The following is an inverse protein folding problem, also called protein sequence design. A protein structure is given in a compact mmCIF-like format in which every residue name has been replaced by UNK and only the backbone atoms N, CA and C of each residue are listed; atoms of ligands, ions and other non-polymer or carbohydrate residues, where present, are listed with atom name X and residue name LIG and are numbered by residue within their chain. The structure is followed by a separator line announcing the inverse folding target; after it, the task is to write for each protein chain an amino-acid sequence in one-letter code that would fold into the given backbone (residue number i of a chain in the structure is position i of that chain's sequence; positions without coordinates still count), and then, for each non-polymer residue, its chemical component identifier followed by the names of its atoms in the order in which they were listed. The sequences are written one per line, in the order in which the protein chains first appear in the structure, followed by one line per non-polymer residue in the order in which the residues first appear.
data_IF_009879807257
#
_entry.id   IF_009879807257
#
_cell.length_a   1.000
_cell.length_b   1.000
_cell.length_c   1.000
_cell.angle_alpha   90.00
_cell.angle_beta   90.00
_cell.angle_gamma   90.00
#
_symmetry.space_group_name_H-M   'P 1'
#
loop_
_entity.id
_entity.type
_entity.pdbx_description
1 polymer ?
#
# COMPACT_ATOMS: atom_id res chain seq x y z
N UNK A 1 -29.46 0.92 36.67
CA UNK A 1 -28.83 1.75 35.76
C UNK A 1 -29.50 1.63 34.30
N UNK A 2 -30.40 2.31 33.76
CA UNK A 2 -30.71 1.78 32.44
C UNK A 2 -29.77 2.76 31.40
N UNK A 3 -29.66 2.30 30.65
CA UNK A 3 -28.24 2.74 29.69
C UNK A 3 -29.20 4.05 28.81
N UNK A 4 -28.17 5.34 28.80
CA UNK A 4 -28.66 6.80 28.92
C UNK A 4 -28.75 6.29 26.89
N UNK A 5 -29.64 6.39 26.31
CA UNK A 5 -29.68 6.64 24.46
C UNK A 5 -29.51 7.87 23.98
N UNK A 6 -29.74 8.99 25.18
CA UNK A 6 -29.45 10.49 24.46
C UNK A 6 -28.15 10.99 23.91
N UNK A 7 -27.30 9.83 23.10
CA UNK A 7 -26.35 10.62 22.49
C UNK A 7 -27.34 10.40 20.88
N UNK A 8 -27.60 11.49 19.76
CA UNK A 8 -28.07 11.20 18.90
C UNK A 8 -26.85 10.80 17.94
N UNK A 9 -27.30 9.08 17.56
CA UNK A 9 -26.37 8.73 16.54
C UNK A 9 -26.56 9.72 15.38
N UNK A 10 -25.33 9.99 15.34
CA UNK A 10 -24.86 10.78 13.64
C UNK A 10 -25.56 9.57 12.95
N UNK A 11 -25.63 10.52 11.90
CA UNK A 11 -26.27 10.17 10.44
C UNK A 11 -24.61 9.60 9.95
N UNK A 12 -24.69 8.40 9.27
CA UNK A 12 -23.34 7.99 8.66
C UNK A 12 -23.05 8.70 7.69
N UNK A 13 -21.96 9.60 7.48
CA UNK A 13 -21.73 10.03 6.46
C UNK A 13 -21.47 9.33 5.08
N UNK A 14 -21.72 10.07 4.00
CA UNK A 14 -21.34 9.73 2.89
C UNK A 14 -19.93 9.65 2.65
N UNK A 15 -19.61 8.61 1.76
CA UNK A 15 -18.28 8.40 0.96
C UNK A 15 -18.27 9.70 0.44
N UNK A 16 -18.86 10.13 -0.56
CA UNK A 16 -18.07 11.55 -0.98
C UNK A 16 -17.89 12.75 0.16
N UNK A 17 -18.58 13.01 1.36
CA UNK A 17 -18.59 14.00 2.29
C UNK A 17 -17.46 13.26 3.24
N UNK A 18 -16.82 12.07 3.57
CA UNK A 18 -15.84 11.86 4.32
C UNK A 18 -14.06 11.76 2.85
N UNK A 19 -14.89 11.66 1.92
CA UNK A 19 -13.44 12.02 0.90
C UNK A 19 -13.19 13.80 0.28
N UNK A 20 -14.17 14.09 0.52
CA UNK A 20 -13.61 15.72 0.71
C UNK A 20 -13.71 16.13 1.70
N UNK A 21 -13.80 16.05 3.10
CA UNK A 21 -13.43 15.87 4.55
C UNK A 21 -11.89 15.62 4.36
N UNK A 22 -11.63 14.45 3.72
CA UNK A 22 -10.46 13.98 3.68
C UNK A 22 -9.15 15.15 2.50
N UNK A 23 -9.45 15.18 1.40
CA UNK A 23 -9.07 16.15 0.65
C UNK A 23 -8.63 17.26 0.99
N UNK A 24 -10.22 17.97 1.86
CA UNK A 24 -9.55 19.46 2.12
C UNK A 24 -8.78 19.32 3.87
N UNK A 25 -8.65 18.24 4.53
CA UNK A 25 -7.92 18.26 5.27
C UNK A 25 -6.39 17.73 5.04
N UNK A 26 -6.42 16.85 4.35
CA UNK A 26 -4.70 17.05 3.62
C UNK A 26 -4.19 18.47 2.84
N UNK A 27 -5.01 18.83 1.89
CA UNK A 27 -4.44 20.05 1.53
C UNK A 27 -4.04 20.94 2.48
N UNK A 28 -4.52 20.54 4.20
CA UNK A 28 -3.88 22.10 4.95
C UNK A 28 -2.68 21.51 5.72
N UNK A 29 -1.75 20.34 5.58
CA UNK A 29 -1.06 19.62 5.74
C UNK A 29 0.31 19.59 4.53
N UNK A 30 -0.20 19.66 3.28
CA UNK A 30 0.73 19.40 2.79
C UNK A 30 0.18 20.71 1.28
N UNK A 31 1.47 21.06 0.04
CA UNK A 31 0.98 21.57 -0.99
C UNK A 31 -0.02 20.11 -1.79
N UNK A 32 -0.76 20.63 -2.22
CA UNK A 32 -1.69 19.24 -2.72
C UNK A 32 -1.82 19.99 -4.62
N UNK A 33 -1.54 18.90 -4.94
CA UNK A 33 -1.78 19.58 -6.95
C UNK A 33 -3.02 19.08 -7.26
N UNK A 34 -3.69 20.04 -7.04
CA UNK A 34 -5.46 20.61 -7.77
C UNK A 34 -6.04 19.74 -8.56
N UNK A 35 -4.82 19.56 -10.14
CA UNK A 35 -5.54 18.68 -11.70
C UNK A 35 -5.01 17.02 -11.42
N UNK A 36 -4.25 16.60 -10.24
CA UNK A 36 -4.00 15.50 -9.87
C UNK A 36 -5.20 14.97 -8.91
N UNK A 37 -6.22 15.96 -8.02
CA UNK A 37 -7.06 15.46 -7.33
C UNK A 37 -8.06 15.36 -7.93
N UNK A 38 -8.42 16.34 -9.54
CA UNK A 38 -9.27 15.79 -9.79
C UNK A 38 -9.14 14.50 -10.83
N UNK A 39 -8.29 14.38 -11.17
CA UNK A 39 -8.18 12.93 -11.68
C UNK A 39 -8.13 12.02 -10.73
N UNK A 40 -7.91 12.36 -9.60
CA UNK A 40 -8.15 10.75 -8.66
C UNK A 40 -9.51 10.70 -8.60
N UNK A 41 -10.45 11.75 -8.37
CA UNK A 41 -11.72 11.53 -8.57
C UNK A 41 -12.51 11.12 -9.38
N UNK A 42 -12.03 10.93 -10.32
CA UNK A 42 -12.26 10.20 -12.20
C UNK A 42 -11.84 9.18 -12.07
N UNK A 43 -10.91 8.64 -11.63
CA UNK A 43 -10.00 7.02 -11.01
C UNK A 43 -10.74 6.37 -10.05
N UNK A 44 -11.21 7.19 -8.95
CA UNK A 44 -11.82 6.32 -7.79
C UNK A 44 -13.12 5.74 -8.62
N UNK A 45 -13.65 6.75 -9.34
CA UNK A 45 -15.43 6.48 -9.78
C UNK A 45 -15.14 5.26 -10.66
N UNK A 46 -13.61 5.17 -11.39
CA UNK A 46 -13.96 3.90 -12.40
C UNK A 46 -13.91 2.42 -12.20
N UNK A 47 -13.78 2.36 -11.66
CA UNK A 47 -13.65 0.53 -10.56
C UNK A 47 -13.48 0.23 -9.45
N UNK A 48 -13.98 -0.49 -8.40
CA UNK A 48 -14.12 -0.57 -7.43
C UNK A 48 -12.94 -1.11 -6.54
N UNK A 49 -11.78 -1.56 -7.78
CA UNK A 49 -10.48 -1.97 -6.41
C UNK A 49 -9.53 -0.68 -6.47
N UNK A 50 -9.62 0.59 -7.58
CA UNK A 50 -9.22 1.44 -7.63
C UNK A 50 -9.97 2.23 -6.47
N UNK A 51 -11.21 2.14 -6.53
CA UNK A 51 -11.88 2.99 -5.36
C UNK A 51 -11.31 2.55 -4.04
N UNK A 52 -11.47 0.64 -3.36
CA UNK A 52 -10.73 0.89 -2.23
C UNK A 52 -9.38 0.91 -2.08
N UNK A 53 -8.24 0.83 -2.72
CA UNK A 53 -7.03 1.15 -3.13
C UNK A 53 -7.03 2.80 -2.62
N UNK A 54 -7.85 3.74 -3.20
CA UNK A 54 -7.36 5.40 -3.06
C UNK A 54 -8.34 5.61 -1.67
N UNK A 55 -9.07 5.38 -1.14
CA UNK A 55 -10.03 5.42 0.28
C UNK A 55 -9.67 5.04 1.10
N UNK A 56 -8.27 4.68 1.61
CA UNK A 56 -7.95 4.06 2.85
C UNK A 56 -8.43 4.56 3.97
N UNK A 57 -8.35 5.89 4.24
CA UNK A 57 -9.08 7.24 4.87
C UNK A 57 -10.39 6.23 5.66
N UNK A 58 -11.27 6.54 4.64
CA UNK A 58 -12.78 5.64 4.54
C UNK A 58 -13.07 3.86 4.88
N UNK A 59 -12.25 3.21 4.65
CA UNK A 59 -11.81 2.17 4.94
C UNK A 59 -11.47 1.91 6.04
N UNK A 60 -11.05 2.37 7.05
CA UNK A 60 -10.66 3.01 8.82
C UNK A 60 -11.54 3.63 9.23
N UNK A 61 -12.08 4.55 8.85
CA UNK A 61 -13.73 4.84 9.42
C UNK A 61 -14.88 3.60 9.31
N UNK A 62 -14.94 3.11 8.30
CA UNK A 62 -16.05 2.03 8.12
C UNK A 62 -15.49 0.81 8.85
N UNK A 63 -14.25 0.66 9.24
CA UNK A 63 -14.15 -1.21 10.43
C UNK A 63 -14.23 -0.21 11.31
N UNK A 64 -14.40 0.72 11.70
CA UNK A 64 -14.59 0.76 13.28
C UNK A 64 -16.34 0.95 13.28
N UNK A 65 -16.73 1.22 12.28
CA UNK A 65 -18.23 1.55 12.40
C UNK A 65 -19.04 -0.27 12.13
N UNK A 66 -18.34 -0.97 11.01
CA UNK A 66 -18.87 -2.07 10.88
C UNK A 66 -18.41 -3.58 11.24
N UNK A 67 -17.29 -3.08 12.07
CA UNK A 67 -16.96 -4.77 12.36
C UNK A 67 -15.95 -4.23 13.44
N UNK A 68 -16.01 -3.41 14.71
CA UNK A 68 -14.96 -2.87 15.33
C UNK A 68 -14.00 -4.24 16.28
N UNK A 69 -14.84 -5.14 16.18
CA UNK A 69 -13.71 -6.10 17.19
C UNK A 69 -12.68 -6.34 16.29
N UNK A 70 -12.79 -6.36 14.96
CA UNK A 70 -10.98 -6.14 14.14
C UNK A 70 -9.95 -5.25 15.13
N UNK A 71 -10.69 -4.17 15.66
CA UNK A 71 -9.72 -3.22 16.09
C UNK A 71 -9.18 -3.96 17.43
N UNK A 72 -9.82 -4.83 17.93
CA UNK A 72 -9.41 -5.44 19.71
C UNK A 72 -8.37 -6.30 19.00
N UNK A 73 -8.16 -7.00 17.88
CA UNK A 73 -6.64 -7.42 17.99
C UNK A 73 -5.19 -7.27 18.39
N UNK A 74 -4.90 -8.21 18.29
CA UNK A 74 -3.36 -7.32 18.40
C UNK A 74 -2.78 -6.39 17.95
N UNK A 75 -1.90 -5.66 18.38
CA UNK A 75 -1.34 -4.21 17.57
C UNK A 75 0.05 -4.54 17.27
N UNK A 76 0.64 -4.53 16.29
CA UNK A 76 1.85 -4.47 15.06
C UNK A 76 2.36 -3.64 14.62
N UNK A 77 3.39 -3.56 13.79
CA UNK A 77 3.31 -3.06 12.31
C UNK A 77 2.58 -3.03 11.65
N UNK A 78 2.11 -2.63 10.45
CA UNK A 78 1.01 -2.90 9.72
C UNK A 78 1.24 -2.24 8.09
N UNK A 79 1.50 -2.50 7.09
CA UNK A 79 1.46 -2.25 6.28
C UNK A 79 0.30 -0.80 5.72
N UNK A 80 -0.70 -0.92 6.02
CA UNK A 80 -2.04 -0.35 6.12
C UNK A 80 -2.59 -0.52 5.14
N UNK A 81 -2.93 0.48 3.99
CA UNK A 81 -3.17 0.52 2.57
C UNK A 81 -3.37 -0.98 2.11
N UNK A 82 -2.86 -1.82 2.80
CA UNK A 82 -2.64 -3.51 1.87
C UNK A 82 -3.94 -3.58 0.98
N UNK A 83 -3.51 -4.16 0.11
CA UNK A 83 -3.95 -4.80 -1.31
C UNK A 83 -3.42 -5.74 -2.06
N UNK A 84 -4.08 -6.05 -3.22
CA UNK A 84 -3.60 -7.19 -4.26
C UNK A 84 -2.88 -6.93 -4.71
N UNK A 85 -3.41 -5.50 -5.20
CA UNK A 85 -1.71 -4.49 -6.05
C UNK A 85 -0.57 -3.67 -5.55
N UNK A 86 -0.66 -4.14 -4.30
CA UNK A 86 0.32 -3.42 -3.32
C UNK A 86 1.34 -4.31 -3.08
N UNK A 87 1.39 -5.26 -3.94
CA UNK A 87 2.88 -6.07 -4.58
C UNK A 87 3.64 -6.08 -5.73
N UNK A 88 5.04 -6.54 -5.51
CA UNK A 88 5.94 -6.11 -6.57
C UNK A 88 7.40 -6.78 -6.50
N UNK A 89 8.12 -6.06 -6.86
CA UNK A 89 9.32 -6.31 -6.55
C UNK A 89 10.30 -5.17 -6.24
N UNK A 90 11.53 -5.30 -5.40
CA UNK A 90 13.00 -4.79 -5.00
C UNK A 90 14.16 -5.16 -5.10
N UNK A 91 15.18 -4.71 -5.06
CA UNK A 91 15.93 -5.18 -4.85
C UNK A 91 16.84 -5.16 -3.50
N UNK A 92 17.33 -6.35 -3.16
CA UNK A 92 17.66 -6.47 -1.73
C UNK A 92 19.28 -6.05 -1.57
N UNK A 93 19.54 -6.07 -0.58
CA UNK A 93 21.10 -5.70 -0.44
C UNK A 93 22.05 -6.24 -1.53
N UNK A 94 21.84 -7.22 -1.52
CA UNK A 94 22.94 -8.05 -2.05
C UNK A 94 22.32 -7.86 -4.18
N UNK A 95 21.30 -6.87 -3.99
CA UNK A 95 21.08 -6.54 -5.67
C UNK A 95 20.72 -7.85 -6.28
N UNK A 96 19.70 -8.60 -5.31
CA UNK A 96 18.66 -9.87 -5.70
C UNK A 96 17.21 -9.38 -5.57
N UNK A 97 16.88 -9.64 -6.93
CA UNK A 97 15.43 -9.74 -6.77
C UNK A 97 14.23 -9.89 -6.01
N UNK A 98 13.41 -9.15 -4.96
CA UNK A 98 12.86 -9.73 -4.12
C UNK A 98 11.40 -9.52 -4.45
N UNK A 99 10.28 -10.36 -4.02
CA UNK A 99 8.88 -10.10 -4.54
C UNK A 99 8.53 -10.16 -2.82
N UNK A 100 7.41 -9.25 -2.60
CA UNK A 100 6.40 -9.11 -1.48
C UNK A 100 5.88 -7.62 -1.64
N UNK A 101 5.55 -7.27 -0.29
CA UNK A 101 5.33 -5.82 -0.53
C UNK A 101 5.70 -4.38 -0.65
N UNK A 102 5.33 -3.77 -1.76
CA UNK A 102 5.86 -2.71 -2.42
C UNK A 102 5.80 -1.56 -1.85
N UNK A 103 4.73 -0.93 -1.35
CA UNK A 103 4.41 0.56 -0.73
C UNK A 103 4.11 0.52 0.50
N UNK A 104 4.55 1.65 1.18
CA UNK A 104 5.51 1.64 2.35
C UNK A 104 4.70 2.97 3.17
N UNK A 105 3.87 3.77 2.37
CA UNK A 105 3.50 5.17 2.67
C UNK A 105 2.39 5.55 4.18
N UNK A 106 1.70 4.00 4.08
CA UNK A 106 0.66 4.29 5.64
C UNK A 106 1.42 3.08 6.30
N UNK A 107 2.80 2.82 6.73
CA UNK A 107 2.97 1.79 7.58
C UNK A 107 2.42 3.00 9.48
N UNK A 108 2.10 2.04 9.88
CA UNK A 108 1.78 2.33 10.76
C UNK A 108 1.35 1.23 12.25
N UNK A 109 1.76 1.11 13.33
CA UNK A 109 1.32 0.50 14.50
C UNK A 109 -0.27 0.39 14.43
N UNK A 110 -0.48 -0.94 14.38
CA UNK A 110 -2.28 -1.19 14.81
C UNK A 110 -2.46 -2.61 14.71
N UNK A 111 -3.76 -2.89 14.79
CA UNK A 111 -4.69 -4.20 15.14
C UNK A 111 -4.07 -4.96 13.76
N UNK A 112 -3.14 -6.33 13.69
CA UNK A 112 -2.96 -6.67 12.59
C UNK A 112 -3.94 -7.08 11.59
N UNK A 113 -5.19 -7.93 11.60
CA UNK A 113 -6.46 -8.32 10.67
C UNK A 113 -6.72 -6.99 10.17
N UNK A 114 -6.52 -5.96 10.32
CA UNK A 114 -6.93 -4.57 9.22
C UNK A 114 -6.34 -4.60 7.83
N UNK A 115 -5.05 -5.43 7.76
CA UNK A 115 -4.19 -5.59 6.42
C UNK A 115 -4.94 -7.26 5.73
N UNK A 116 -5.21 -8.23 6.47
CA UNK A 116 -5.48 -9.10 5.94
C UNK A 116 -6.99 -9.05 5.64
N UNK A 117 -8.10 -8.44 6.57
CA UNK A 117 -9.21 -8.00 5.92
C UNK A 117 -9.36 -7.07 4.87
N UNK A 118 -8.63 -6.54 4.92
CA UNK A 118 -8.82 -5.23 3.44
C UNK A 118 -7.49 -5.89 2.36
N UNK A 119 -7.06 -7.32 2.26
CA UNK A 119 -6.55 -7.76 1.21
C UNK A 119 -7.63 -8.33 0.91
N UNK A 120 -8.11 -9.65 1.88
CA UNK A 120 -8.73 -10.41 1.43
C UNK A 120 -10.15 -10.05 0.61
N UNK A 121 -10.70 -8.54 1.09
CA UNK A 121 -11.46 -7.94 0.34
C UNK A 121 -11.58 -7.89 -0.99
N UNK A 122 -10.16 -6.95 -1.03
CA UNK A 122 -9.58 -6.46 -1.81
C UNK A 122 -9.21 -7.91 -3.05
N UNK A 123 -8.81 -9.14 -2.77
CA UNK A 123 -9.03 -9.82 -3.40
C UNK A 123 -10.04 -10.58 -3.95
N UNK A 124 -11.60 -10.31 -3.39
CA UNK A 124 -13.06 -10.72 -4.03
C UNK A 124 -13.18 -9.47 -4.48
N UNK A 125 -12.97 -8.01 -4.69
CA UNK A 125 -13.16 -7.34 -6.40
C UNK A 125 -12.41 -7.25 -6.90
N UNK A 126 -11.50 -7.81 -6.86
CA UNK A 126 -10.34 -8.02 -8.16
C UNK A 126 -10.76 -8.76 -8.97
N UNK A 127 -11.07 -8.21 -10.22
CA UNK A 127 -11.42 -8.81 -11.45
C UNK A 127 -11.00 -9.97 -11.70
N UNK A 128 -9.17 -10.36 -11.79
CA UNK A 128 -8.56 -11.35 -12.04
C UNK A 128 -7.95 -12.26 -11.05
N UNK A 129 -8.16 -12.11 -9.58
CA UNK A 129 -8.58 -13.01 -8.62
C UNK A 129 -9.29 -14.01 -8.61
N UNK A 130 -9.00 -15.11 -9.21
CA UNK A 130 -10.22 -16.46 -9.47
C UNK A 130 -10.53 -17.32 -8.31
N UNK A 131 -10.75 -16.75 -6.85
CA UNK A 131 -10.79 -17.94 -5.66
C UNK A 131 -12.04 -17.70 -5.31
N UNK A 132 -12.41 -18.38 -4.52
CA UNK A 132 -13.81 -18.26 -3.97
C UNK A 132 -13.92 -17.99 -2.74
N UNK A 133 -14.71 -16.55 -2.51
CA UNK A 133 -14.96 -15.88 -1.23
C UNK A 133 -14.74 -16.70 0.23
N UNK A 134 -14.92 -17.73 0.59
CA UNK A 134 -14.39 -18.49 1.65
C UNK A 134 -12.91 -18.91 1.52
N UNK A 135 -12.61 -19.45 0.20
CA UNK A 135 -10.80 -20.16 0.06
C UNK A 135 -10.39 -19.12 0.04
N UNK A 136 -10.25 -17.42 -0.12
CA UNK A 136 -9.89 -16.10 -0.11
C UNK A 136 -9.09 -16.43 1.22
N UNK A 137 -10.50 -16.45 2.39
CA UNK A 137 -10.00 -16.28 3.81
C UNK A 137 -9.72 -16.88 4.29
N UNK A 138 -9.76 -17.94 4.02
CA UNK A 138 -8.90 -19.95 4.52
C UNK A 138 -7.16 -19.35 4.33
N UNK A 139 -6.82 -19.83 2.72
CA UNK A 139 -5.99 -19.46 1.98
C UNK A 139 -4.76 -17.80 2.89
N UNK A 140 -5.58 -17.02 3.25
CA UNK A 140 -4.86 -15.51 3.66
C UNK A 140 -4.21 -15.82 5.22
N UNK A 141 -5.63 -16.95 6.11
CA UNK A 141 -5.22 -17.36 7.45
C UNK A 141 -3.81 -18.04 7.89
N UNK A 142 -4.36 -18.93 6.61
CA UNK A 142 -3.25 -20.52 6.80
C UNK A 142 -1.89 -19.90 6.25
N UNK A 143 -2.20 -19.17 5.11
CA UNK A 143 -0.75 -18.12 5.00
C UNK A 143 0.19 -17.80 5.47
N UNK A 144 -1.03 -17.03 6.47
CA UNK A 144 -0.42 -15.92 7.87
C UNK A 144 0.26 -16.73 9.19
N UNK A 145 -0.39 -18.07 8.94
CA UNK A 145 -0.30 -19.11 9.94
C UNK A 145 1.14 -19.46 9.59
N UNK A 146 1.08 -19.91 8.83
CA UNK A 146 1.96 -21.24 8.39
C UNK A 146 3.56 -20.19 8.20
N UNK A 147 3.74 -18.78 7.80
CA UNK A 147 4.53 -17.84 7.55
C UNK A 147 5.46 -17.66 8.55
N UNK A 148 6.72 -17.21 8.51
CA UNK A 148 7.39 -16.53 8.89
C UNK A 148 8.37 -15.35 8.25
N UNK A 149 8.70 -14.43 9.23
CA UNK A 149 9.37 -13.52 8.33
C UNK A 149 10.51 -13.81 7.59
N UNK A 150 10.90 -13.40 6.17
CA UNK A 150 12.15 -14.24 5.32
C UNK A 150 13.09 -12.90 4.49
N UNK A 151 12.20 -11.75 4.66
CA UNK A 151 12.87 -10.60 4.19
C UNK A 151 12.08 -10.54 2.54
N UNK A 152 10.70 -10.97 2.36
CA UNK A 152 10.68 -11.15 0.74
C UNK A 152 10.68 -12.56 0.05
N UNK A 153 10.55 -13.04 -0.88
CA UNK A 153 10.86 -14.11 -1.98
C UNK A 153 11.52 -13.58 -2.75
N UNK A 154 12.70 -14.79 -3.25
CA UNK A 154 13.49 -14.40 -4.35
C UNK A 154 13.31 -15.09 -5.47
N UNK A 155 12.43 -14.00 -6.69
CA UNK A 155 11.76 -13.82 -8.01
C UNK A 155 12.62 -15.15 -8.72
N UNK A 156 13.56 -15.63 -8.43
CA UNK A 156 14.18 -16.28 -9.08
C UNK A 156 14.19 -17.95 -8.63
N UNK A 157 14.04 -18.08 -7.68
CA UNK A 157 13.76 -19.29 -6.53
C UNK A 157 12.29 -20.13 -7.45
N UNK A 158 12.61 -21.69 -7.51
CA UNK A 158 11.74 -22.32 -8.21
C UNK A 158 10.00 -22.10 -7.66
N UNK A 159 10.20 -21.57 -6.11
CA UNK A 159 8.63 -21.67 -5.73
C UNK A 159 8.19 -20.01 -6.62
N UNK A 160 8.42 -19.37 -7.01
CA UNK A 160 8.34 -17.85 -7.25
C UNK A 160 7.32 -18.30 -8.93
N UNK A 161 7.09 -19.17 -9.45
CA UNK A 161 6.88 -19.21 -10.33
C UNK A 161 5.48 -18.68 -10.95
N UNK A 162 4.37 -18.29 -10.05
CA UNK A 162 2.99 -17.91 -9.92
C UNK A 162 3.69 -16.24 -10.05
N UNK A 163 4.79 -15.98 -9.33
CA UNK A 163 4.85 -14.54 -9.34
C UNK A 163 5.44 -13.54 -10.63
N UNK A 164 6.58 -14.50 -10.75
CA UNK A 164 7.40 -14.07 -12.46
C UNK A 164 6.31 -14.08 -13.19
N UNK A 165 5.16 -14.64 -13.12
CA UNK A 165 3.99 -14.47 -14.46
C UNK A 165 2.89 -13.41 -13.93
N UNK A 166 3.38 -12.49 -13.09
CA UNK A 166 2.51 -11.35 -12.51
C UNK A 166 4.03 -9.98 -12.99
N UNK A 167 5.11 -10.63 -13.36
CA UNK A 167 5.72 -9.71 -13.75
C UNK A 167 5.54 -8.92 -15.05
N UNK A 168 5.66 -7.45 -14.96
CA UNK A 168 5.71 -7.20 -16.67
C UNK A 168 6.47 -7.40 -17.36
N UNK A 169 6.66 -7.15 -18.70
CA UNK A 169 7.58 -6.88 -20.09
C UNK A 169 8.98 -6.78 -19.44
N UNK A 170 9.45 -7.14 -19.57
CA UNK A 170 11.14 -6.28 -19.50
C UNK A 170 11.37 -4.99 -20.25
N UNK A 171 11.16 -3.31 -19.75
CA UNK A 171 11.35 -2.74 -20.50
C UNK A 171 12.81 -1.79 -20.95
N UNK A 172 12.94 -1.79 -21.98
CA UNK A 172 14.29 -1.42 -22.22
C UNK A 172 14.85 -0.05 -21.19
N UNK A 173 15.86 0.26 -20.49
CA UNK A 173 16.22 0.79 -20.37
C UNK A 173 16.57 2.14 -20.44
N UNK A 174 16.82 2.68 -21.81
CA UNK A 174 16.81 3.99 -22.55
C UNK A 174 15.23 4.27 -22.99
N UNK A 175 14.28 3.30 -23.25
CA UNK A 175 12.91 3.73 -23.33
C UNK A 175 12.45 4.32 -21.95
N UNK A 176 12.75 3.63 -20.86
CA UNK A 176 12.25 3.49 -19.66
C UNK A 176 12.74 5.15 -19.26
N UNK A 177 14.15 5.09 -19.14
CA UNK A 177 14.24 6.74 -18.77
C UNK A 177 14.40 7.66 -19.41
N UNK A 178 14.21 7.52 -20.77
CA UNK A 178 13.96 8.65 -22.13
C UNK A 178 12.16 9.43 -21.68
N UNK A 179 11.46 8.06 -20.88
CA UNK A 179 9.93 8.81 -20.97
C UNK A 179 10.15 9.97 -19.29
N UNK A 180 11.36 9.15 -18.61
CA UNK A 180 11.09 9.99 -17.32
C UNK A 180 12.09 11.72 -17.63
N UNK A 181 12.77 11.65 -18.71
CA UNK A 181 13.22 12.95 -19.25
C UNK A 181 12.38 14.06 -19.43
N UNK A 182 11.12 13.56 -20.30
CA UNK A 182 9.60 14.30 -20.74
C UNK A 182 9.42 15.00 -19.73
N UNK A 183 9.49 14.82 -18.66
CA UNK A 183 9.17 15.66 -17.34
C UNK A 183 9.07 17.35 -17.42
N UNK A 184 8.25 18.12 -17.09
CA UNK A 184 8.69 19.12 -16.95
C UNK A 184 9.80 19.85 -16.05
N UNK A 185 10.99 20.24 -16.10
CA UNK A 185 11.75 20.48 -14.96
C UNK A 185 11.09 20.99 -13.46
N UNK A 186 11.68 20.54 -12.96
CA UNK A 186 11.47 20.74 -11.77
C UNK A 186 12.43 21.18 -10.32
N UNK A 187 12.18 22.12 -9.57
CA UNK A 187 12.64 22.32 -8.27
C UNK A 187 13.01 21.17 -7.57
N UNK A 188 14.13 20.93 -7.03
CA UNK A 188 14.40 20.09 -5.69
C UNK A 188 14.55 20.35 -4.27
N UNK A 189 14.11 20.38 -3.30
CA UNK A 189 14.84 20.85 -1.89
C UNK A 189 16.10 20.34 -1.98
N UNK A 190 17.13 20.63 -1.26
CA UNK A 190 18.61 20.43 -1.48
C UNK A 190 18.59 19.15 -0.74
N UNK A 191 18.06 19.08 0.72
CA UNK A 191 17.66 17.80 1.60
C UNK A 191 17.39 16.38 0.76
N UNK A 192 16.63 16.88 0.11
CA UNK A 192 16.43 15.41 -1.01
C UNK A 192 17.18 15.08 -2.53
N UNK A 193 17.63 16.38 -2.84
CA UNK A 193 18.98 16.20 -3.79
C UNK A 193 20.09 15.62 -3.20
N UNK A 194 20.57 15.72 -2.12
CA UNK A 194 21.39 15.21 -1.18
C UNK A 194 21.23 13.89 -1.05
N UNK A 195 20.10 13.49 -0.19
CA UNK A 195 19.63 12.26 0.22
C UNK A 195 19.37 11.32 -1.51
N UNK A 196 19.03 11.38 -2.66
CA UNK A 196 18.55 10.95 -3.37
C UNK A 196 20.56 10.52 -4.02
N UNK A 197 20.86 11.46 -3.88
CA UNK A 197 22.74 11.42 -4.46
C UNK A 197 23.35 10.50 -3.77
N UNK A 198 22.89 10.49 -2.66
CA UNK A 198 23.79 9.29 -1.16
C UNK A 198 23.15 8.29 -1.24
N UNK A 199 22.32 7.49 -2.31
CA UNK A 199 21.52 6.33 -2.77
C UNK A 199 21.78 6.15 -3.94
N UNK A 200 21.97 6.91 -4.79
CA UNK A 200 22.77 6.36 -6.19
C UNK A 200 24.03 5.99 -6.55
N UNK A 201 24.44 5.67 -7.20
CA UNK A 201 26.09 4.75 -7.88
C UNK A 201 26.69 6.37 -7.79
N UNK A 202 27.95 6.08 -7.29
CA UNK A 202 28.71 7.01 -7.65
C UNK A 202 28.61 7.95 -8.92
N UNK A 203 29.09 9.20 -8.60
CA UNK A 203 28.96 10.20 -10.16
C UNK A 203 28.14 10.16 -10.84
N UNK A 204 26.74 9.56 -10.39
CA UNK A 204 25.08 10.03 -10.64
C UNK A 204 25.07 11.77 -10.94
N UNK A 205 24.99 12.16 -11.91
CA UNK A 205 24.20 13.36 -12.48
C UNK A 205 23.07 13.25 -12.84
N UNK A 206 22.00 13.94 -12.09
CA UNK A 206 20.38 13.82 -12.24
C UNK A 206 20.10 15.22 -12.88
N UNK A 207 19.54 14.92 -13.82
CA UNK A 207 18.16 16.03 -13.97
C UNK A 207 16.96 15.93 -13.31
N UNK A 208 16.49 16.98 -13.34
CA UNK A 208 15.00 16.95 -11.98
C UNK A 208 13.65 17.21 -12.94
N UNK A 209 12.41 16.28 -12.71
CA UNK A 209 11.68 16.70 -13.50
C UNK A 209 10.66 16.25 -12.63
N UNK A 210 9.27 16.86 -12.67
CA UNK A 210 8.04 16.32 -12.09
C UNK A 210 7.39 15.20 -12.93
N UNK A 211 6.89 14.37 -12.05
CA UNK A 211 6.59 13.22 -11.45
C UNK A 211 5.50 12.79 -11.45
N UNK A 212 4.30 11.76 -12.54
CA UNK A 212 3.16 11.84 -11.92
C UNK A 212 2.52 9.83 -12.23
N UNK A 213 2.15 9.65 -11.48
CA UNK A 213 2.05 8.17 -11.42
C UNK A 213 1.20 7.37 -10.29
N UNK A 214 0.05 6.60 -10.50
CA UNK A 214 -0.56 6.16 -9.63
C UNK A 214 -1.49 6.49 -9.03
N UNK A 215 -2.76 6.10 -9.35
CA UNK A 215 -4.24 7.06 -8.43
C UNK A 215 -4.40 6.91 -7.06
N UNK A 216 -3.23 6.19 -6.14
CA UNK A 216 -3.39 6.46 -4.49
C UNK A 216 -2.59 7.64 -4.21
N UNK A 217 -1.78 7.85 -5.53
CA UNK A 217 -0.67 9.21 -4.93
C UNK A 217 -1.39 10.38 -5.60
N UNK A 218 -1.89 10.69 -6.24
CA UNK A 218 -2.47 11.57 -7.41
C UNK A 218 -2.50 12.60 -6.33
N UNK A 219 -2.38 13.82 -6.31
CA UNK A 219 -2.56 15.14 -5.51
C UNK A 219 -0.91 14.96 -4.40
N UNK A 220 -0.32 14.26 -4.47
CA UNK A 220 1.21 14.34 -3.70
C UNK A 220 1.89 14.71 -4.95
N UNK A 221 3.33 15.83 -4.33
CA UNK A 221 4.18 16.23 -5.46
C UNK A 221 5.05 15.12 -5.39
N UNK A 222 5.37 14.99 -6.58
CA UNK A 222 6.26 13.78 -6.92
C UNK A 222 7.49 14.83 -8.08
N UNK A 223 8.52 14.14 -7.92
CA UNK A 223 9.80 14.60 -8.54
C UNK A 223 10.99 13.59 -8.49
N UNK A 224 11.47 13.03 -10.33
CA UNK A 224 11.93 12.35 -10.48
C UNK A 224 13.97 13.15 -11.04
N UNK A 225 14.36 12.38 -10.12
CA UNK A 225 15.92 12.72 -10.66
C UNK A 225 16.24 11.69 -11.48
N UNK A 226 16.98 12.11 -12.82
CA UNK A 226 17.03 10.97 -14.27
C UNK A 226 18.39 11.28 -14.11
N UNK A 227 19.28 10.73 -14.53
CA UNK A 227 20.91 10.53 -15.17
C UNK A 227 21.63 9.06 -14.85
N UNK A 228 23.11 9.68 -15.42
CA UNK A 228 23.66 8.49 -15.77
C UNK A 228 24.89 8.29 -14.70
N UNK A 229 25.10 7.33 -14.22
CA UNK A 229 26.61 7.28 -12.72
C UNK A 229 28.29 7.45 -13.41
N UNK A 230 28.68 7.09 -13.25
CA UNK A 230 30.09 7.43 -13.62
C UNK A 230 30.62 6.38 -14.63
N UNK A 231 29.48 5.04 -14.29
CA UNK A 231 30.24 4.14 -15.53
C UNK A 231 29.36 4.20 -16.84
N UNK A 232 28.65 5.28 -16.87
CA UNK A 232 27.42 5.68 -17.78
C UNK A 232 25.98 5.08 -17.66
N UNK A 233 25.79 4.35 -16.70
CA UNK A 233 24.77 3.30 -16.78
C UNK A 233 23.31 4.50 -16.12
N UNK A 234 22.53 4.13 -16.29
CA UNK A 234 21.33 5.18 -16.51
C UNK A 234 20.52 4.82 -14.95
N UNK A 235 20.26 5.66 -14.02
CA UNK A 235 19.66 5.54 -12.71
C UNK A 235 18.71 6.52 -12.50
N UNK A 236 17.77 6.25 -11.85
CA UNK A 236 16.26 7.36 -11.50
C UNK A 236 16.32 7.06 -9.67
N UNK A 237 15.78 8.13 -9.68
CA UNK A 237 15.46 8.73 -7.73
C UNK A 237 14.07 9.48 -8.30
N UNK A 238 13.28 8.63 -7.46
CA UNK A 238 11.78 9.15 -7.57
C UNK A 238 11.57 9.52 -6.01
N UNK A 239 11.35 10.79 -5.91
CA UNK A 239 10.77 11.89 -4.68
C UNK A 239 9.65 11.61 -4.65
N UNK A 240 8.69 11.76 -3.28
CA UNK A 240 7.53 11.41 -2.97
C UNK A 240 7.46 12.51 -2.23
N UNK A 241 6.23 13.43 -1.79
CA UNK A 241 6.15 14.18 -0.54
C UNK A 241 5.16 13.74 0.30
N UNK A 242 5.39 13.02 1.20
CA UNK A 242 4.89 12.55 2.50
C UNK A 242 3.85 13.59 2.87
N UNK A 243 2.53 13.37 3.23
CA UNK A 243 1.14 13.85 3.86
C UNK A 243 2.02 13.04 5.44
N UNK A 244 0.89 13.66 6.49
CA UNK A 244 0.56 12.87 7.62
C UNK A 244 -0.33 11.26 7.49
N UNK A 245 0.43 10.23 7.63
CA UNK A 245 -0.70 8.97 7.44
C UNK A 245 -2.34 8.97 7.52
N UNK A 246 -2.37 8.17 6.55
CA UNK A 246 -4.24 8.60 6.84
C UNK A 246 -4.75 8.21 8.26
N UNK A 247 -4.05 7.49 8.92
CA UNK A 247 -5.04 6.83 9.69
C UNK A 247 -5.06 7.75 11.05
N UNK A 248 -4.09 9.06 10.99
CA UNK A 248 -4.47 10.31 11.53
C UNK A 248 -5.35 11.12 11.38
N UNK A 249 -6.11 11.23 10.11
CA UNK A 249 -7.68 11.98 9.46
C UNK A 249 -8.65 11.25 10.14
N UNK A 250 -8.35 9.78 9.99
CA UNK A 250 -9.25 8.73 10.67
C UNK A 250 -9.90 8.55 11.95
N UNK A 251 -8.35 8.82 12.76
CA UNK A 251 -8.49 9.27 14.76
C UNK A 251 -9.50 10.75 14.85
N UNK A 252 -9.66 11.31 13.73
CA UNK A 252 -10.59 12.20 13.80
C UNK A 252 -11.78 12.06 14.17
N UNK A 253 -12.10 10.91 13.05
CA UNK A 253 -13.49 10.75 12.57
C UNK A 253 -13.61 9.53 13.66
N UNK A 254 -13.19 8.59 13.99
CA UNK A 254 -13.74 7.61 15.13
C UNK A 254 -12.30 7.38 15.98
N UNK A 255 -12.22 6.65 17.32
CA UNK A 255 -11.68 6.58 18.07
C UNK A 255 -11.03 5.03 17.54
N UNK A 256 -10.11 4.94 18.44
CA UNK A 256 -8.57 3.80 18.21
C UNK A 256 -7.94 3.05 16.73
N UNK A 257 -7.94 4.42 16.46
CA UNK A 257 -6.98 3.72 14.87
C UNK A 257 -5.47 3.28 15.13
N UNK A 258 -4.83 2.89 13.90
CA UNK A 258 -3.44 2.60 13.51
C UNK A 258 -2.95 3.88 14.19
N UNK A 259 -1.91 3.75 14.71
CA UNK A 259 -0.77 4.87 14.58
C UNK A 259 0.38 5.12 14.10
N UNK A 260 0.32 6.28 13.20
CA UNK A 260 2.07 6.16 12.62
C UNK A 260 3.01 6.40 13.29
N UNK A 261 4.33 5.64 12.96
CA UNK A 261 5.80 5.55 13.50
C UNK A 261 6.46 5.97 12.95
N UNK A 262 7.23 7.02 13.00
CA UNK A 262 8.40 7.60 11.71
C UNK A 262 9.56 6.40 12.26
N UNK A 263 10.08 5.63 12.83
CA UNK A 263 10.79 4.36 13.00
C UNK A 263 10.52 3.28 12.30
N UNK A 264 8.87 2.92 12.01
CA UNK A 264 8.61 1.56 10.95
C UNK A 264 9.40 1.89 10.22
N UNK A 265 9.56 2.66 9.28
CA UNK A 265 10.22 2.64 8.00
C UNK A 265 11.49 1.99 7.63
N UNK A 266 12.59 2.40 8.55
CA UNK A 266 13.80 2.34 8.84
C UNK A 266 13.59 0.56 9.48
N UNK A 267 13.19 0.19 10.15
CA UNK A 267 12.75 -0.77 10.79
C UNK A 267 12.36 -2.27 9.88
N UNK A 268 11.11 -1.33 9.26
CA UNK A 268 10.73 -2.77 8.18
C UNK A 268 11.76 -2.62 6.98
N UNK A 269 12.07 -1.81 6.15
CA UNK A 269 13.09 -1.78 4.94
C UNK A 269 14.25 -2.55 5.72
N UNK A 270 14.58 -2.25 6.96
CA UNK A 270 15.70 -3.28 7.09
C UNK A 270 15.25 -4.51 7.65
N UNK A 271 14.14 -5.15 7.82
CA UNK A 271 13.93 -6.43 7.52
C UNK A 271 13.39 -6.97 6.61
N UNK A 272 13.60 -6.27 5.62
CA UNK A 272 13.13 -6.63 4.26
C UNK A 272 14.06 -6.56 3.20
N UNK A 273 15.64 -6.16 4.15
CA UNK A 273 16.75 -6.54 3.40
C UNK A 273 16.78 -5.47 2.28
N UNK A 274 15.71 -3.95 2.23
CA UNK A 274 15.72 -3.65 1.21
C UNK A 274 16.96 -3.12 1.02
N UNK A 275 17.25 -2.55 -0.72
CA UNK A 275 18.64 -1.86 -0.76
C UNK A 275 18.60 -0.49 -0.33
N UNK A 276 19.72 -0.25 0.33
CA UNK A 276 19.43 1.13 0.51
C UNK A 276 19.11 2.66 0.05
N UNK A 277 18.67 2.27 -1.17
CA UNK A 277 17.96 3.19 -2.29
C UNK A 277 17.00 3.58 -1.50
N UNK A 278 16.33 3.07 -1.11
CA UNK A 278 14.74 3.31 -0.15
C UNK A 278 14.90 4.54 0.92
N UNK A 279 15.23 5.59 1.32
CA UNK A 279 14.83 6.74 2.37
C UNK A 279 13.94 7.55 2.58
N UNK A 280 13.81 7.84 3.45
CA UNK A 280 13.13 9.11 3.96
C UNK A 280 13.85 10.61 4.52
N UNK A 281 13.57 11.42 4.15
CA UNK A 281 14.58 13.06 3.72
C UNK A 281 13.77 13.70 4.32
N UNK A 282 13.19 15.04 5.31
CA UNK A 282 12.58 16.37 4.90
C UNK A 282 11.16 16.42 4.94
N UNK A 283 10.41 14.76 5.36
CA UNK A 283 9.12 14.89 4.64
C UNK A 283 8.54 14.11 3.60
N UNK A 284 9.51 13.79 2.38
CA UNK A 284 10.03 13.08 1.43
C UNK A 284 10.40 11.88 1.12
N UNK A 285 9.26 10.72 1.02
CA UNK A 285 10.22 9.62 0.34
C UNK A 285 10.76 9.00 -1.03
N UNK A 286 12.62 8.82 -0.92
CA UNK A 286 12.76 8.69 -2.04
C UNK A 286 12.94 7.02 -2.35
N UNK A 287 12.79 6.87 -3.70
CA UNK A 287 13.04 5.48 -3.59
C UNK A 287 13.65 5.44 -5.30
N UNK A 288 14.50 3.99 -5.52
CA UNK A 288 14.87 3.94 -6.98
C UNK A 288 13.86 3.69 -7.72
N UNK A 289 13.75 4.52 -9.04
CA UNK A 289 13.12 3.42 -10.12
C UNK A 289 14.04 3.14 -11.36
N UNK A 290 13.53 1.90 -11.92
CA UNK A 290 14.31 1.18 -12.55
C UNK A 290 13.40 -0.03 -13.55
N UNK A 291 13.50 -0.40 -14.49
CA UNK A 291 12.85 -0.98 -15.25
C UNK A 291 12.54 -2.02 -14.89
N UNK A 292 13.64 -3.02 -14.04
CA UNK A 292 13.35 -4.32 -13.49
C UNK A 292 12.76 -4.22 -12.28
N UNK A 293 12.64 -3.11 -11.63
CA UNK A 293 11.48 -2.31 -10.41
C UNK A 293 10.05 -2.80 -10.46
N UNK A 294 9.22 -3.70 -10.58
CA UNK A 294 7.80 -3.10 -11.12
C UNK A 294 6.81 -3.84 -9.74
N UNK A 295 5.68 -2.96 -10.35
CA UNK A 295 4.44 -3.49 -9.27
C UNK A 295 3.75 -4.81 -10.41
N UNK A 296 3.03 -5.80 -9.30
CA UNK A 296 2.87 -6.82 -10.36
C UNK A 296 1.27 -6.15 -11.42
N UNK A 297 1.17 -7.32 -12.16
CA UNK A 297 0.60 -6.89 -13.40
C UNK A 297 -0.50 -8.25 -13.40
N UNK A 298 -1.84 -8.16 -12.19
CA UNK A 298 -2.86 -9.17 -11.93
C UNK A 298 -3.63 -9.66 -13.34
N UNK A 299 -4.00 -9.18 -14.50
CA UNK A 299 -3.87 -9.46 -15.70
C UNK A 299 -2.83 -10.85 -16.26
N UNK A 300 -1.53 -10.71 -15.60
CA UNK A 300 -1.23 -12.02 -16.24
C UNK A 300 -1.18 -13.08 -15.31
N UNK A 301 -2.16 -13.16 -14.24
CA UNK A 301 -2.12 -14.36 -13.29
C UNK A 301 -3.03 -15.06 -13.80
N UNK A 302 -2.59 -16.66 -14.00
CA UNK A 302 -3.13 -17.88 -14.42
C UNK A 302 -4.38 -18.08 -13.25
N UNK A 303 -5.55 -18.66 -13.95
CA UNK A 303 -6.22 -19.13 -13.19
C UNK A 303 -6.16 -19.67 -11.87
N UNK A 304 -5.72 -20.88 -12.21
CA UNK A 304 -5.25 -21.60 -11.05
C UNK A 304 -4.12 -21.66 -10.55
N UNK A 305 -3.96 -20.13 -10.26
CA UNK A 305 -2.47 -19.68 -9.16
C UNK A 305 -3.11 -18.93 -8.16
N UNK A 306 -4.45 -18.33 -8.61
CA UNK A 306 -4.88 -17.49 -7.25
C UNK A 306 -4.44 -17.84 -5.82
N UNK A 307 -4.84 -19.07 -5.64
CA UNK A 307 -4.65 -19.63 -3.95
C UNK A 307 -3.33 -19.22 -3.88
N UNK A 308 -2.24 -19.70 -4.67
CA UNK A 308 -0.99 -19.76 -4.39
C UNK A 308 -0.47 -18.19 -4.18
N UNK A 309 -0.99 -17.24 -4.93
CA UNK A 309 -0.45 -16.18 -4.57
C UNK A 309 -1.34 -15.48 -3.23
N UNK A 310 -2.15 -15.93 -2.99
CA UNK A 310 -2.77 -15.53 -1.79
C UNK A 310 -2.25 -15.82 -0.55
N UNK A 311 -1.38 -17.19 -0.60
CA UNK A 311 -0.68 -17.67 0.31
C UNK A 311 0.47 -16.68 0.23
N UNK A 312 0.94 -16.41 -0.76
CA UNK A 312 2.50 -15.51 -1.18
C UNK A 312 2.24 -14.44 -0.51
N UNK A 313 1.30 -13.79 -0.63
CA UNK A 313 0.70 -12.35 -0.09
C UNK A 313 0.75 -12.22 1.39
N UNK A 314 -0.16 -13.12 2.01
CA UNK A 314 -0.51 -13.34 3.25
C UNK A 314 1.32 -13.77 4.11
N UNK A 315 2.17 -14.50 3.49
CA UNK A 315 3.53 -14.33 3.86
C UNK A 315 4.43 -13.31 3.90
N UNK A 316 4.07 -12.63 2.91
CA UNK A 316 4.42 -11.64 2.38
C UNK A 316 4.16 -10.21 3.47
N UNK A 317 3.10 -10.12 4.15
CA UNK A 317 2.31 -9.73 5.32
C UNK A 317 3.06 -9.12 6.28
N UNK A 318 3.18 -10.77 6.66
CA UNK A 318 4.66 -11.65 7.71
C UNK A 318 5.52 -11.02 7.99
N UNK A 319 6.20 -10.66 6.79
CA UNK A 319 7.78 -9.36 6.67
C UNK A 319 7.77 -8.67 7.25
N UNK A 320 6.67 -7.54 7.40
CA UNK A 320 6.21 -6.28 7.69
C UNK A 320 5.77 -6.47 9.07
N UNK A 321 4.48 -7.51 9.27
CA UNK A 321 4.16 -7.29 10.74
C UNK A 321 5.39 -8.24 12.06
N UNK A 322 6.17 -8.68 11.13
CA UNK A 322 7.44 -8.96 11.83
C UNK A 322 8.63 -8.54 12.50
N UNK A 323 8.33 -6.96 12.15
CA UNK A 323 9.59 -6.02 13.03
C UNK A 323 9.03 -6.33 14.08
N UNK A 324 7.84 -6.41 14.80
CA UNK A 324 7.92 -7.09 16.43
C UNK A 324 7.44 -7.94 15.96
N UNK A 325 8.93 -9.24 16.47
CA UNK A 325 8.72 -10.82 16.36
C UNK A 325 7.43 -11.02 17.55
N UNK A 326 7.71 -10.46 18.91
CA UNK A 326 6.85 -10.61 19.99
C UNK A 326 5.50 -10.52 19.73
N UNK A 327 4.80 -9.41 18.94
CA UNK A 327 3.44 -9.15 18.90
C UNK A 327 3.22 -9.94 17.40
N UNK A 328 3.38 -10.45 16.44
CA UNK A 328 3.45 -11.32 15.33
C UNK A 328 3.18 -12.55 16.15
N UNK A 329 4.33 -13.22 16.73
CA UNK A 329 3.91 -14.37 17.76
C UNK A 329 2.53 -14.43 18.45
N UNK A 330 2.10 -13.21 18.83
CA UNK A 330 0.58 -13.44 19.83
C UNK A 330 -0.53 -13.14 18.42
N UNK A 331 -0.25 -12.46 17.35
CA UNK A 331 -1.06 -12.13 16.17
C UNK A 331 -1.07 -13.23 15.84
N UNK A 332 -0.27 -14.18 15.51
CA UNK A 332 -0.32 -15.99 14.62
C UNK A 332 -1.16 -16.80 15.55
N UNK A 333 -0.83 -16.66 16.89
CA UNK A 333 -1.72 -17.53 17.33
C UNK A 333 -3.10 -16.95 17.62
N UNK A 334 -3.67 -15.88 17.33
CA UNK A 334 -4.74 -14.92 17.08
C UNK A 334 -5.62 -15.61 15.61
N UNK A 335 -4.74 -15.46 14.87
CA UNK A 335 -5.15 -15.71 13.41
C UNK A 335 -5.49 -17.70 13.59
N UNK A 336 -4.39 -18.11 14.01
CA UNK A 336 -4.54 -19.61 14.25
C UNK A 336 -6.08 -20.24 15.25
N UNK A 337 -6.49 -19.31 16.64
CA UNK A 337 -7.47 -19.22 17.07
C UNK A 337 -9.02 -18.81 16.73
N UNK A 338 -8.70 -18.12 15.37
CA UNK A 338 -9.83 -17.15 14.33
C UNK A 338 -10.88 -18.00 13.93
N UNK A 339 -12.10 -17.47 14.64
CA UNK A 339 -13.53 -18.23 13.88
C UNK A 339 -13.19 -17.90 12.68
N UNK A 340 -13.04 -18.86 11.60
CA UNK A 340 -12.83 -18.90 10.48
C UNK A 340 -14.17 -17.99 9.70
N UNK A 341 -15.64 -18.60 9.71
CA UNK A 341 -17.19 -17.62 9.59
C UNK A 341 -16.66 -16.48 9.77
N UNK A 342 -16.55 -15.94 10.88
CA UNK A 342 -16.55 -15.15 12.42
C UNK A 342 -15.62 -13.74 10.63
N UNK A 343 -14.74 -14.28 10.69
CA UNK A 343 -13.51 -13.63 9.43
C UNK A 343 -14.11 -13.72 7.97
N UNK A 344 -14.29 -14.60 7.55
CA UNK A 344 -15.31 -14.78 6.32
C UNK A 344 -16.98 -13.75 6.08
N UNK A 345 -17.84 -13.25 7.84
CA UNK A 345 -18.76 -12.83 7.37
C UNK A 345 -18.15 -11.14 7.64
N UNK A 346 -17.18 -10.80 8.34
CA UNK A 346 -16.36 -9.36 8.20
C UNK A 346 -16.18 -9.00 6.74
N UNK A 347 -14.99 -9.91 6.46
CA UNK A 347 -14.97 -9.81 4.59
C UNK A 347 -16.39 -9.36 4.08
N UNK A 348 -17.19 -10.37 3.75
CA UNK A 348 -18.32 -10.29 3.28
C UNK A 348 -19.10 -8.79 3.57
N UNK A 349 -18.91 -8.98 4.96
CA UNK A 349 -19.84 -6.91 5.21
C UNK A 349 -18.82 -5.97 4.94
N UNK A 350 -17.78 -6.00 4.98
CA UNK A 350 -16.74 -4.82 4.57
C UNK A 350 -16.89 -4.58 2.53
N UNK A 351 -16.60 -6.01 1.72
CA UNK A 351 -16.94 -6.26 0.64
C UNK A 351 -18.32 -5.43 0.12
N UNK A 352 -19.68 -5.69 1.12
CA UNK A 352 -20.65 -4.65 0.59
C UNK A 352 -20.32 -3.35 1.06
N UNK A 353 -19.93 -3.02 2.26
CA UNK A 353 -19.64 -1.52 2.21
C UNK A 353 -18.80 -1.01 1.23
N UNK A 354 -17.36 -1.63 1.02
CA UNK A 354 -16.69 -1.03 -0.44
C UNK A 354 -18.30 -0.80 -1.76
N UNK A 355 -18.65 -1.92 -1.99
CA UNK A 355 -19.70 -1.88 -3.32
C UNK A 355 -20.14 -0.69 -2.78
N UNK A 356 -21.08 -0.95 -1.82
CA UNK A 356 -22.10 0.46 -1.57
C UNK A 356 -21.71 1.84 -1.82
N UNK A 357 -20.58 2.31 -0.81
CA UNK A 357 -19.72 3.21 -1.02
C UNK A 357 -19.19 3.73 -2.53
N UNK A 358 -18.66 2.59 -3.36
CA UNK A 358 -18.20 3.20 -4.78
C UNK A 358 -19.64 3.70 -5.47
N UNK A 359 -20.72 2.72 -5.57
CA UNK A 359 -21.91 3.02 -5.40
C UNK A 359 -22.73 4.55 -5.34
N UNK A 360 -22.57 4.88 -3.91
CA UNK A 360 -22.94 6.33 -3.77
C UNK A 360 -21.80 7.24 -4.30
N UNK A 361 -20.79 7.11 -4.11
CA UNK A 361 -19.94 8.05 -4.49
C UNK A 361 -20.03 8.26 -5.80
N UNK A 362 -19.81 7.34 -6.88
CA UNK A 362 -20.53 7.69 -8.19
C UNK A 362 -22.12 8.26 -8.33
N UNK A 363 -22.94 7.26 -7.78
CA UNK A 363 -24.46 7.88 -8.09
C UNK A 363 -24.92 9.66 -7.28
N UNK A 364 -24.02 10.11 -6.82
CA UNK A 364 -24.29 11.26 -6.62
C UNK A 364 -23.54 12.42 -7.54
N UNK A 365 -23.30 11.69 -8.32
CA UNK A 365 -21.82 12.52 -9.81
C UNK A 365 -22.97 13.15 -10.87
N UNK A 366 -24.39 13.28 -10.51
CA UNK A 366 -25.72 13.48 -11.53
C UNK A 366 -25.80 14.73 -10.56
#
# INVERSE_FOLDING_TARGET
MTPDHSKPRRTPQSARALTSAYDAWLADQIPVVAADITTKHAQLAADRLRFLRGTYYLWLVRVAEQVPWVLETTRLPLVGDLHVENFGTWRDGHATTRWGVNDLDELACGPWLLDLLRLAVSAQVAPHVKVADDDVCDLLLDGYVAARPTAGLDVSSAGAKHLRALLPDPVDAEHFYGKLLKGAPAVVPEAVATGSAATAPAGWQPTWHVHAAGTGSLGHRRIVGVGRAADGTWHAREAKEMGPGTAVWAATQVGRMPRPDASLFGAVTQQLDSSPDAIRVAGWQVRDLAPDLARIDLPGLRRKDGGQLLGSMAAATVDVHGVDRAAQKKARAEAKAMDRSRFADAVATMKQVVVNDHRAYVGGAT
#
